data_IF_625633837176
#
_entry.id   IF_625633837176
#
_cell.length_a   1.000
_cell.length_b   1.000
_cell.length_c   1.000
_cell.angle_alpha   90.00
_cell.angle_beta   90.00
_cell.angle_gamma   90.00
#
_symmetry.space_group_name_H-M   'P 1'
#
loop_
_entity.id
_entity.type
_entity.pdbx_description
1 polymer ?
#
# COMPACT_ATOMS: atom_id res chain seq x y z
N UNK A 1 22.06 -68.58 7.88
CA UNK A 1 23.08 -67.76 8.89
C UNK A 1 22.29 -66.27 8.47
N UNK A 2 21.46 -65.80 9.27
CA UNK A 2 20.99 -64.75 9.33
C UNK A 2 21.67 -63.76 9.32
N UNK A 3 21.85 -62.44 8.40
CA UNK A 3 22.23 -61.21 8.55
C UNK A 3 21.50 -60.49 8.70
N UNK A 4 21.10 -59.66 9.84
CA UNK A 4 20.61 -58.53 10.33
C UNK A 4 21.07 -57.05 9.52
N UNK A 5 19.94 -56.25 9.27
CA UNK A 5 20.23 -54.91 8.62
C UNK A 5 19.70 -54.32 9.64
N UNK A 6 20.69 -53.67 10.21
CA UNK A 6 20.47 -52.61 11.13
C UNK A 6 20.57 -51.21 10.40
N UNK A 7 19.17 -50.57 10.90
CA UNK A 7 18.71 -48.85 10.37
C UNK A 7 19.47 -48.17 11.35
N UNK A 8 20.23 -47.26 10.73
CA UNK A 8 20.90 -46.32 11.04
C UNK A 8 20.44 -44.45 10.45
N UNK A 9 20.22 -43.74 11.14
CA UNK A 9 19.27 -42.97 10.81
C UNK A 9 20.41 -41.89 10.71
N UNK A 10 20.48 -41.50 9.09
CA UNK A 10 21.39 -40.37 8.67
C UNK A 10 20.65 -38.92 8.37
N UNK A 11 21.40 -37.88 9.21
CA UNK A 11 20.74 -36.63 9.28
C UNK A 11 20.90 -35.73 8.56
N UNK A 12 19.61 -35.36 8.57
CA UNK A 12 18.48 -34.16 7.27
C UNK A 12 19.69 -33.09 7.46
N UNK A 13 20.27 -32.57 6.68
CA UNK A 13 20.81 -31.56 6.07
C UNK A 13 20.75 -31.03 4.82
N UNK A 14 20.34 -30.19 3.98
CA UNK A 14 20.79 -29.31 3.07
C UNK A 14 19.93 -29.95 1.99
N UNK A 15 19.01 -29.17 1.06
CA UNK A 15 19.28 -27.86 0.53
C UNK A 15 18.05 -26.97 0.09
N UNK A 16 17.09 -25.60 0.02
CA UNK A 16 16.34 -25.02 -1.70
C UNK A 16 16.94 -23.54 -0.43
N UNK A 17 17.37 -23.07 -1.88
CA UNK A 17 17.61 -21.63 -1.97
C UNK A 17 17.13 -20.50 -1.52
N UNK A 18 15.39 -21.30 -1.82
CA UNK A 18 14.92 -20.55 -1.44
C UNK A 18 14.32 -20.46 -0.11
N UNK A 19 14.95 -21.33 0.70
CA UNK A 19 14.72 -20.91 2.49
C UNK A 19 15.76 -20.02 2.81
N UNK A 20 16.80 -19.49 2.04
CA UNK A 20 17.97 -18.78 2.78
C UNK A 20 17.35 -17.66 2.31
N UNK A 21 16.57 -16.95 1.20
CA UNK A 21 15.82 -15.97 0.07
C UNK A 21 14.70 -15.69 1.60
N UNK A 22 14.44 -16.66 1.75
CA UNK A 22 12.94 -16.67 2.70
C UNK A 22 13.25 -15.85 4.09
N UNK A 23 14.52 -16.71 4.47
CA UNK A 23 15.40 -15.82 5.95
C UNK A 23 15.22 -14.38 5.93
N UNK A 24 16.21 -13.95 4.61
CA UNK A 24 17.09 -12.46 4.66
C UNK A 24 15.88 -11.71 4.60
N UNK A 25 14.55 -11.99 3.71
CA UNK A 25 13.61 -10.85 3.36
C UNK A 25 12.84 -10.77 4.96
N UNK A 26 12.30 -12.33 5.82
CA UNK A 26 11.81 -12.09 6.98
C UNK A 26 12.24 -11.15 7.92
N UNK A 27 13.52 -11.70 8.31
CA UNK A 27 14.17 -10.48 8.99
C UNK A 27 14.07 -9.46 9.03
N UNK A 28 14.58 -8.95 7.61
CA UNK A 28 13.97 -7.25 7.35
C UNK A 28 13.35 -6.61 7.87
N UNK A 29 12.09 -7.66 7.37
CA UNK A 29 10.82 -6.96 7.07
C UNK A 29 10.51 -7.36 8.41
N UNK A 30 10.84 -8.36 8.98
CA UNK A 30 10.35 -8.21 10.78
C UNK A 30 10.77 -6.98 11.98
N UNK A 31 12.16 -7.01 11.24
CA UNK A 31 12.90 -5.45 12.04
C UNK A 31 12.12 -4.43 12.11
N UNK A 32 11.77 -4.23 10.67
CA UNK A 32 10.95 -3.15 10.11
C UNK A 32 9.37 -3.06 10.38
N UNK A 33 8.61 -3.73 10.49
CA UNK A 33 7.48 -4.21 10.91
C UNK A 33 6.89 -4.80 12.26
N UNK A 34 6.80 -4.16 13.09
CA UNK A 34 5.66 -3.99 14.28
C UNK A 34 4.22 -3.25 13.48
N UNK A 35 3.46 -4.09 12.74
CA UNK A 35 2.21 -4.80 13.20
C UNK A 35 1.95 -5.59 12.19
N UNK A 36 1.95 -6.58 12.27
CA UNK A 36 1.01 -7.89 12.27
C UNK A 36 -0.28 -7.82 12.64
N UNK A 37 -1.71 -7.75 11.37
CA UNK A 37 -2.62 -7.24 12.12
C UNK A 37 -3.36 -8.70 13.20
N UNK A 38 -3.46 -8.74 13.94
CA UNK A 38 -4.20 -9.41 15.18
C UNK A 38 -5.69 -8.57 15.72
N UNK A 39 -6.72 -9.04 15.27
CA UNK A 39 -8.02 -8.30 15.39
C UNK A 39 -7.96 -8.90 16.95
N UNK A 40 -7.87 -7.45 17.99
CA UNK A 40 -8.68 -7.39 19.74
C UNK A 40 -9.43 -6.27 19.50
N UNK A 41 -10.69 -6.63 19.81
CA UNK A 41 -11.62 -5.41 20.12
C UNK A 41 -11.44 -4.83 21.37
N UNK A 42 -11.27 -3.71 22.02
CA UNK A 42 -11.38 -2.84 22.94
C UNK A 42 -12.14 -1.46 22.22
N UNK A 43 -12.94 -1.31 23.16
CA UNK A 43 -13.82 -0.08 23.41
C UNK A 43 -13.38 0.96 24.07
N UNK A 44 -13.01 2.30 23.88
CA UNK A 44 -13.02 3.28 24.76
C UNK A 44 -13.29 4.67 23.97
N UNK A 45 -14.25 5.69 24.62
CA UNK A 45 -14.78 6.37 24.25
C UNK A 45 -14.30 8.09 23.91
N UNK A 46 -14.72 8.86 23.37
CA UNK A 46 -14.84 10.14 23.01
C UNK A 46 -14.33 11.33 23.71
N UNK A 47 -12.96 12.07 23.60
CA UNK A 47 -13.14 13.65 23.60
C UNK A 47 -11.83 13.97 23.81
N UNK A 48 -11.53 14.34 23.14
CA UNK A 48 -10.80 15.93 22.53
C UNK A 48 -11.10 17.07 21.80
N UNK A 49 -11.10 18.19 22.28
CA UNK A 49 -11.83 19.52 21.49
C UNK A 49 -10.01 20.52 21.39
N UNK A 50 -10.41 21.14 19.87
CA UNK A 50 -9.47 22.03 19.74
C UNK A 50 -8.47 22.32 20.26
N UNK A 51 -6.92 22.99 19.60
CA UNK A 51 -7.12 24.06 19.29
C UNK A 51 -5.35 24.02 18.74
N UNK A 52 -5.45 24.71 17.76
CA UNK A 52 -3.70 25.20 17.45
C UNK A 52 -3.56 26.31 17.75
N UNK A 53 -1.95 26.71 17.94
CA UNK A 53 -1.92 27.73 17.01
C UNK A 53 -0.21 27.49 16.26
N UNK A 54 -0.25 27.99 15.45
CA UNK A 54 0.89 28.21 13.94
C UNK A 54 2.28 29.12 15.07
N UNK A 55 2.93 28.66 15.08
CA UNK A 55 4.53 29.78 15.20
C UNK A 55 5.86 28.34 15.23
N UNK A 56 6.60 28.89 14.22
CA UNK A 56 8.08 28.55 14.40
C UNK A 56 8.97 28.77 12.97
N UNK A 57 9.09 29.57 12.05
CA UNK A 57 9.77 29.33 11.23
C UNK A 57 11.28 29.97 11.65
N UNK A 58 12.46 29.44 11.42
CA UNK A 58 13.86 29.55 11.19
C UNK A 58 14.74 29.42 12.80
N UNK A 59 16.02 28.76 13.04
CA UNK A 59 16.86 28.81 13.27
C UNK A 59 17.89 27.75 12.84
N UNK A 60 18.68 28.37 11.73
CA UNK A 60 20.05 27.78 11.09
C UNK A 60 21.20 27.55 11.92
N UNK A 61 21.60 26.64 12.15
CA UNK A 61 22.76 26.43 12.76
C UNK A 61 23.91 25.13 12.10
N UNK A 62 24.87 25.76 11.42
CA UNK A 62 26.24 25.21 11.04
C UNK A 62 26.70 24.25 12.23
N UNK A 63 27.02 23.01 11.83
CA UNK A 63 28.23 22.25 12.23
C UNK A 63 28.42 20.79 11.55
N UNK A 64 29.74 20.99 10.53
CA UNK A 64 30.70 20.10 10.42
C UNK A 64 31.22 19.03 10.93
N UNK A 65 31.73 18.32 10.30
CA UNK A 65 32.74 17.07 10.32
C UNK A 65 32.31 16.30 11.64
N UNK A 66 32.36 14.73 10.98
CA UNK A 66 33.44 14.10 10.80
C UNK A 66 33.18 12.94 9.20
N UNK A 67 34.23 12.37 8.46
CA UNK A 67 34.35 11.54 7.95
C UNK A 67 35.14 10.50 8.47
N UNK A 68 34.49 9.11 8.65
CA UNK A 68 35.18 8.09 9.29
C UNK A 68 35.40 7.27 8.26
N UNK A 69 36.84 6.85 8.23
CA UNK A 69 37.65 5.52 7.18
C UNK A 69 36.49 4.26 7.39
N UNK A 70 36.41 3.71 7.09
CA UNK A 70 35.42 2.11 7.26
C UNK A 70 36.86 1.13 6.16
N UNK A 71 37.66 0.98 6.66
CA UNK A 71 38.43 -0.26 6.67
C UNK A 71 38.10 -1.25 5.89
N UNK A 72 38.60 -1.32 4.44
CA UNK A 72 38.34 -3.07 3.84
C UNK A 72 38.63 -4.31 4.54
N UNK A 73 38.21 -4.97 4.74
CA UNK A 73 38.63 -6.23 5.46
C UNK A 73 38.33 -6.93 4.27
N UNK A 74 38.81 -7.74 3.74
CA UNK A 74 38.40 -8.80 2.68
C UNK A 74 38.87 -10.43 3.52
N UNK A 75 37.60 -10.92 3.67
CA UNK A 75 37.51 -12.01 4.01
C UNK A 75 37.55 -13.37 2.54
N UNK A 76 38.76 -13.88 2.31
CA UNK A 76 38.53 -15.18 1.64
C UNK A 76 37.85 -16.57 2.03
N UNK A 77 37.24 -16.95 1.63
CA UNK A 77 36.61 -18.33 2.03
C UNK A 77 36.88 -19.53 0.28
N UNK A 78 37.42 -20.02 1.48
CA UNK A 78 37.73 -21.26 -0.01
C UNK A 78 36.98 -22.10 -0.64
N UNK A 79 36.90 -21.94 -2.00
CA UNK A 79 35.72 -22.87 -2.79
C UNK A 79 36.13 -24.42 -2.95
N UNK A 80 35.12 -25.28 -2.05
CA UNK A 80 35.03 -26.38 -2.30
C UNK A 80 34.36 -27.26 -3.63
N UNK A 81 35.36 -27.87 -4.66
CA UNK A 81 35.41 -28.24 -5.56
C UNK A 81 34.00 -29.20 -5.55
N UNK A 82 33.04 -29.02 -6.28
CA UNK A 82 32.05 -30.27 -6.30
C UNK A 82 31.98 -31.19 -7.19
N UNK A 83 32.11 -32.58 -6.66
CA UNK A 83 32.56 -33.75 -7.67
C UNK A 83 30.77 -33.81 -8.72
N UNK A 84 31.02 -34.06 -9.49
CA UNK A 84 30.33 -34.54 -10.94
C UNK A 84 28.76 -35.13 -10.51
N UNK A 85 27.58 -34.87 -11.19
CA UNK A 85 26.58 -34.83 -10.76
C UNK A 85 25.93 -37.18 -11.38
N UNK A 86 25.69 -37.56 -10.63
CA UNK A 86 25.01 -38.68 -11.00
C UNK A 86 23.80 -38.71 -11.05
N UNK A 87 23.32 -39.06 -12.41
CA UNK A 87 22.48 -38.98 -13.34
C UNK A 87 20.72 -40.00 -12.92
N UNK A 88 20.31 -39.56 -12.44
CA UNK A 88 19.19 -40.21 -11.53
C UNK A 88 17.79 -39.74 -11.89
N UNK A 89 17.40 -40.46 -13.77
CA UNK A 89 16.48 -39.62 -13.89
C UNK A 89 15.22 -40.20 -13.32
N UNK A 90 14.61 -40.66 -12.25
CA UNK A 90 13.34 -40.89 -11.71
C UNK A 90 13.28 -39.57 -10.78
N UNK A 91 14.32 -39.39 -10.09
CA UNK A 91 14.55 -38.37 -9.42
C UNK A 91 14.30 -36.79 -9.49
N UNK A 92 14.39 -36.90 -11.20
CA UNK A 92 13.96 -35.27 -11.89
C UNK A 92 12.42 -35.25 -12.01
N UNK A 93 12.32 -36.25 -12.50
CA UNK A 93 10.69 -36.51 -12.87
C UNK A 93 9.60 -35.79 -11.58
N UNK A 94 10.03 -36.70 -10.63
CA UNK A 94 9.15 -36.32 -9.40
C UNK A 94 9.17 -35.20 -8.59
N UNK A 95 10.52 -34.33 -8.90
CA UNK A 95 11.07 -32.89 -8.69
C UNK A 95 10.21 -32.04 -9.43
N UNK A 96 10.26 -32.57 -10.95
CA UNK A 96 9.43 -31.68 -11.82
C UNK A 96 8.15 -31.93 -11.86
N UNK A 97 7.44 -32.99 -10.79
CA UNK A 97 6.12 -32.65 -10.95
C UNK A 97 5.65 -31.89 -9.93
N UNK A 98 6.40 -32.29 -8.71
CA UNK A 98 6.60 -32.04 -7.37
C UNK A 98 6.25 -29.96 -7.79
N UNK A 99 7.16 -29.46 -8.46
CA UNK A 99 7.54 -28.42 -8.75
C UNK A 99 6.24 -27.38 -9.42
N UNK A 100 5.70 -28.26 -10.11
CA UNK A 100 4.28 -27.77 -11.11
C UNK A 100 3.23 -27.87 -10.04
N UNK A 101 2.95 -28.73 -9.05
CA UNK A 101 2.30 -28.65 -8.12
C UNK A 101 1.94 -27.82 -7.65
N UNK A 102 3.63 -27.64 -6.87
CA UNK A 102 3.82 -26.24 -5.82
C UNK A 102 3.56 -25.05 -6.89
N UNK A 103 3.68 -25.16 -8.02
CA UNK A 103 3.55 -23.67 -8.58
C UNK A 103 1.96 -23.36 -9.12
N UNK A 104 0.90 -24.76 -9.36
CA UNK A 104 -0.32 -24.25 -9.47
C UNK A 104 -1.01 -24.05 -8.28
N UNK A 105 -0.52 -24.40 -7.24
CA UNK A 105 -1.25 -23.85 -6.14
C UNK A 105 -0.75 -22.76 -5.38
N UNK A 106 0.81 -22.35 -5.75
CA UNK A 106 0.70 -20.93 -5.61
C UNK A 106 -0.07 -19.92 -6.35
N UNK A 107 -0.51 -20.19 -7.86
CA UNK A 107 -1.22 -19.62 -8.74
C UNK A 107 -2.72 -19.26 -7.76
N UNK A 108 -3.07 -20.66 -7.19
CA UNK A 108 -4.19 -20.85 -6.53
C UNK A 108 -4.22 -19.92 -5.51
N UNK A 109 -3.32 -19.55 -4.52
CA UNK A 109 -3.13 -18.56 -3.32
C UNK A 109 -3.21 -17.68 -3.73
N UNK A 110 -2.23 -17.18 -4.66
CA UNK A 110 -1.83 -15.60 -5.57
C UNK A 110 -4.00 -15.24 -6.31
N UNK A 111 -4.49 -15.92 -7.06
CA UNK A 111 -5.59 -15.41 -7.59
C UNK A 111 -6.55 -15.43 -6.55
N UNK A 112 -6.97 -16.00 -5.56
CA UNK A 112 -7.67 -16.11 -4.38
C UNK A 112 -7.25 -14.99 -3.39
N UNK A 113 -6.18 -14.46 -3.28
CA UNK A 113 -5.60 -13.39 -2.02
C UNK A 113 -6.13 -12.19 -3.32
N UNK A 114 -6.67 -11.98 -4.62
CA UNK A 114 -7.26 -11.03 -5.30
C UNK A 114 -8.76 -11.25 -5.26
N UNK A 115 -9.46 -12.00 -4.54
CA UNK A 115 -10.89 -12.09 -4.10
C UNK A 115 -11.24 -11.54 -3.23
N UNK A 116 -10.32 -10.69 -1.92
CA UNK A 116 -10.48 -10.40 -1.14
C UNK A 116 -10.65 -11.39 0.43
N UNK A 117 -10.40 -13.00 -0.24
CA UNK A 117 -10.46 -13.60 0.95
C UNK A 117 -9.32 -13.71 2.01
N UNK A 118 -9.58 -13.78 3.45
CA UNK A 118 -8.78 -13.37 3.92
C UNK A 118 -7.59 -15.06 4.50
N UNK A 119 -6.40 -14.89 4.28
CA UNK A 119 -5.24 -15.73 4.61
C UNK A 119 -5.83 -17.16 5.37
N UNK A 120 -6.65 -16.42 6.61
CA UNK A 120 -6.99 -17.83 7.56
C UNK A 120 -8.23 -18.25 6.79
N UNK A 121 -8.84 -18.05 6.05
CA UNK A 121 -10.27 -18.53 5.35
C UNK A 121 -9.75 -19.08 3.67
N UNK A 122 -8.32 -18.68 3.22
CA UNK A 122 -7.99 -19.64 2.19
C UNK A 122 -7.66 -20.93 1.82
N UNK A 123 -7.90 -21.37 2.84
CA UNK A 123 -7.43 -23.11 3.23
C UNK A 123 -8.96 -23.81 3.21
N UNK A 124 -9.86 -23.51 4.26
CA UNK A 124 -11.02 -23.66 4.08
C UNK A 124 -11.74 -23.19 2.79
N UNK A 125 -11.59 -22.09 1.82
CA UNK A 125 -12.21 -22.39 0.70
C UNK A 125 -12.06 -23.06 0.31
N UNK A 126 -10.39 -23.44 -0.29
CA UNK A 126 -9.95 -24.53 -1.22
C UNK A 126 -10.41 -25.90 -0.92
N UNK A 127 -10.91 -26.21 0.33
CA UNK A 127 -11.49 -27.89 0.62
C UNK A 127 -13.05 -27.52 0.33
N UNK A 128 -13.35 -26.38 0.96
CA UNK A 128 -15.08 -26.62 0.03
C UNK A 128 -15.24 -26.39 -1.15
N UNK A 129 -14.61 -25.73 -1.93
CA UNK A 129 -14.15 -25.91 -3.22
C UNK A 129 -13.94 -27.42 -4.32
N UNK A 130 -12.79 -27.76 -3.62
CA UNK A 130 -12.86 -29.66 -4.26
C UNK A 130 -14.04 -30.21 -3.72
N UNK A 131 -14.75 -30.31 -2.42
CA UNK A 131 -15.37 -31.01 -2.07
C UNK A 131 -16.86 -30.51 -3.42
N UNK A 132 -16.57 -29.65 -3.72
CA UNK A 132 -17.67 -29.27 -4.89
C UNK A 132 -17.68 -29.69 -6.28
N UNK A 133 -16.44 -30.18 -5.99
CA UNK A 133 -15.86 -31.12 -7.44
C UNK A 133 -15.55 -33.08 -7.27
N UNK A 134 -16.43 -33.26 -6.15
CA UNK A 134 -15.83 -34.55 -5.72
C UNK A 134 -14.88 -34.59 -5.28
N UNK A 135 -13.58 -34.05 -5.01
CA UNK A 135 -12.10 -34.08 -4.93
C UNK A 135 -11.94 -33.88 -3.25
N UNK A 136 -10.60 -34.31 -2.77
CA UNK A 136 -10.06 -34.02 -1.43
C UNK A 136 -9.05 -33.62 -1.71
N UNK A 137 -8.29 -32.57 -1.06
CA UNK A 137 -7.30 -32.20 -0.91
C UNK A 137 -6.54 -32.97 0.10
N UNK A 138 -5.16 -33.39 -0.28
CA UNK A 138 -4.03 -34.17 0.38
C UNK A 138 -3.39 -33.57 1.08
N UNK A 139 -2.96 -32.08 0.13
CA UNK A 139 -2.46 -30.91 1.58
C UNK A 139 -3.32 -29.77 1.43
N UNK A 140 -3.46 -28.84 2.51
CA UNK A 140 -4.02 -27.62 2.65
C UNK A 140 -2.86 -26.93 3.46
N UNK A 141 -2.41 -25.83 2.36
CA UNK A 141 -1.53 -25.05 2.79
C UNK A 141 -2.08 -24.42 4.08
N UNK A 142 -0.98 -24.27 5.45
CA UNK A 142 -0.92 -23.82 6.13
C UNK A 142 -1.12 -21.99 5.98
N UNK A 143 -2.08 -21.11 7.20
CA UNK A 143 -2.12 -19.54 7.24
C UNK A 143 -0.83 -19.27 7.06
N UNK A 144 0.42 -19.95 7.60
CA UNK A 144 1.47 -19.28 7.42
C UNK A 144 2.48 -19.11 5.91
N UNK A 145 2.20 -20.88 5.50
CA UNK A 145 2.61 -21.04 4.11
C UNK A 145 1.46 -19.72 2.88
N UNK A 146 0.18 -19.37 3.43
CA UNK A 146 -0.35 -18.37 2.30
C UNK A 146 0.15 -17.02 2.44
N UNK A 147 0.44 -16.98 3.88
CA UNK A 147 0.93 -15.14 4.32
C UNK A 147 2.17 -15.02 3.96
N UNK A 148 3.59 -16.13 3.58
CA UNK A 148 4.62 -16.27 2.71
C UNK A 148 4.67 -15.77 1.32
N UNK A 149 3.63 -16.66 0.94
CA UNK A 149 3.11 -16.20 -0.46
C UNK A 149 2.69 -15.28 -1.12
N UNK A 150 2.31 -14.43 -0.13
CA UNK A 150 1.47 -12.94 -0.02
C UNK A 150 2.31 -11.69 -0.18
N UNK A 151 3.89 -12.13 0.91
CA UNK A 151 4.59 -11.66 1.32
C UNK A 151 5.55 -11.52 -0.49
N UNK A 152 5.75 -12.85 -1.13
CA UNK A 152 6.90 -13.22 -2.25
C UNK A 152 5.97 -11.93 -3.27
N UNK A 153 4.47 -12.41 -3.33
CA UNK A 153 3.49 -11.73 -4.21
C UNK A 153 4.06 -10.21 -4.04
N UNK A 154 3.98 -9.59 -3.17
CA UNK A 154 4.44 -7.97 -3.01
C UNK A 154 5.57 -7.69 -3.44
N UNK A 155 6.77 -8.59 -3.11
CA UNK A 155 8.26 -8.69 -3.34
C UNK A 155 8.22 -8.65 -5.08
N UNK A 156 7.15 -9.26 -5.60
CA UNK A 156 7.32 -9.54 -6.93
C UNK A 156 6.48 -8.07 -7.76
N UNK A 157 5.98 -7.64 -7.14
CA UNK A 157 4.82 -6.22 -7.42
C UNK A 157 5.71 -5.41 -7.45
N UNK A 158 6.54 -4.97 -5.77
CA UNK A 158 7.50 -4.43 -6.12
C UNK A 158 8.77 -3.82 -7.04
N UNK A 159 9.17 -5.23 -7.00
CA UNK A 159 10.11 -5.32 -8.36
C UNK A 159 9.69 -4.90 -10.15
N UNK A 160 8.44 -5.14 -10.38
CA UNK A 160 7.76 -4.78 -11.38
C UNK A 160 7.44 -3.36 -11.62
N UNK A 161 6.95 -2.87 -10.21
CA UNK A 161 7.45 -1.27 -10.15
C UNK A 161 8.54 -0.53 -10.51
N UNK A 162 9.73 -1.03 -9.69
CA UNK A 162 10.91 -0.14 -9.41
C UNK A 162 11.26 -0.66 -11.10
N UNK A 163 11.15 -1.65 -11.91
CA UNK A 163 11.52 -1.90 -13.07
C UNK A 163 10.41 -0.97 -13.94
N UNK A 164 9.12 -0.74 -14.00
CA UNK A 164 8.47 -0.12 -15.10
C UNK A 164 8.56 1.63 -14.93
N UNK A 165 8.35 1.84 -13.19
CA UNK A 165 8.32 3.02 -13.05
C UNK A 165 8.82 4.32 -12.85
N UNK A 166 10.59 3.02 -12.71
CA UNK A 166 11.82 4.38 -12.64
C UNK A 166 11.97 4.68 -13.83
N UNK A 167 11.37 4.09 -14.93
CA UNK A 167 11.86 4.86 -16.33
C UNK A 167 10.82 5.43 -17.01
N UNK A 168 9.59 5.83 -16.43
CA UNK A 168 8.39 6.40 -16.94
C UNK A 168 9.23 7.76 -16.49
N UNK A 169 8.14 8.99 -17.04
CA UNK A 169 8.57 10.32 -16.65
C UNK A 169 7.24 11.25 -16.32
N UNK A 170 6.71 11.97 -16.37
CA UNK A 170 5.83 12.95 -15.97
C UNK A 170 4.52 12.03 -15.30
N UNK A 171 5.20 11.35 -14.18
CA UNK A 171 3.99 10.85 -13.72
C UNK A 171 3.32 11.50 -12.43
N UNK A 172 1.84 11.23 -12.14
CA UNK A 172 1.21 11.92 -11.40
C UNK A 172 1.26 11.17 -9.97
N UNK A 173 1.36 11.23 -8.84
CA UNK A 173 1.08 10.57 -7.46
C UNK A 173 -0.19 11.10 -6.99
N UNK A 174 -0.51 10.16 -6.17
CA UNK A 174 -2.14 10.02 -5.79
C UNK A 174 -2.00 9.67 -4.35
N UNK A 175 -2.17 10.81 -3.32
CA UNK A 175 -2.58 10.48 -1.81
C UNK A 175 -3.89 9.41 -1.27
N UNK A 176 -3.98 9.00 -0.87
CA UNK A 176 -5.48 9.04 -0.11
C UNK A 176 -5.30 8.05 1.08
N UNK A 177 -6.10 8.99 2.19
CA UNK A 177 -5.93 8.86 3.42
C UNK A 177 -7.29 7.92 4.01
N UNK A 178 -7.30 6.50 4.71
CA UNK A 178 -7.88 5.79 5.06
C UNK A 178 -8.42 6.35 6.92
N UNK A 179 -9.33 5.95 7.52
CA UNK A 179 -9.42 5.50 8.37
C UNK A 179 -10.15 4.26 9.04
N UNK A 180 -9.70 2.87 9.55
CA UNK A 180 -9.91 1.83 9.84
C UNK A 180 -9.79 0.68 11.22
N UNK A 181 -10.61 1.03 11.79
CA UNK A 181 -10.45 0.43 13.68
C UNK A 181 -9.74 1.52 14.72
N UNK A 182 -9.63 2.46 14.20
CA UNK A 182 -9.09 3.80 14.97
C UNK A 182 -7.81 4.03 14.65
N UNK A 183 -7.19 3.89 13.73
CA UNK A 183 -5.85 3.49 12.67
C UNK A 183 -5.75 4.24 11.69
N UNK A 184 -4.90 4.97 11.34
CA UNK A 184 -5.17 6.01 10.12
C UNK A 184 -3.88 5.61 9.59
N UNK A 185 -4.23 4.87 7.71
CA UNK A 185 -3.74 4.62 6.81
C UNK A 185 -3.29 5.88 5.63
N UNK A 186 -2.10 5.98 5.30
CA UNK A 186 -2.09 6.33 3.97
C UNK A 186 -1.90 5.35 2.86
N UNK A 187 -2.50 5.89 1.91
CA UNK A 187 -2.11 5.30 0.61
C UNK A 187 -1.36 5.86 -0.25
N UNK A 188 -0.63 5.54 -1.14
CA UNK A 188 -0.27 6.08 -2.58
C UNK A 188 -0.14 5.03 -3.48
N UNK A 189 -1.13 5.74 -4.90
CA UNK A 189 -0.72 5.40 -6.28
C UNK A 189 0.03 6.55 -6.92
N UNK A 190 0.53 5.52 -8.36
CA UNK A 190 1.14 6.57 -9.05
C UNK A 190 0.95 6.26 -10.77
N UNK A 191 0.15 7.12 -11.12
CA UNK A 191 0.06 7.22 -12.82
C UNK A 191 0.74 7.63 -13.61
N UNK A 192 1.21 6.31 -14.70
CA UNK A 192 2.11 6.87 -16.21
C UNK A 192 1.45 8.16 -17.65
N UNK A 193 1.95 8.40 -18.19
CA UNK A 193 1.68 9.09 -19.10
C UNK A 193 0.32 8.32 -19.80
N UNK A 194 -0.07 7.41 -19.86
CA UNK A 194 -0.32 6.01 -20.25
C UNK A 194 -2.15 6.23 -19.49
N UNK A 195 -2.12 7.03 -18.13
CA UNK A 195 -3.14 6.75 -17.51
C UNK A 195 -3.75 5.56 -17.03
N UNK A 196 -2.37 4.65 -17.15
CA UNK A 196 -2.12 3.49 -16.21
C UNK A 196 -2.01 3.53 -14.59
N UNK A 197 -2.95 3.26 -13.59
CA UNK A 197 -2.56 3.21 -12.49
C UNK A 197 -2.21 2.68 -11.73
N UNK A 198 -1.18 2.66 -10.84
CA UNK A 198 -0.47 1.70 -10.14
C UNK A 198 0.15 1.82 -8.79
N UNK A 199 -0.64 0.91 -7.93
CA UNK A 199 -0.54 0.76 -6.18
C UNK A 199 1.21 0.78 -5.79
N UNK A 200 2.05 1.75 -5.05
CA UNK A 200 3.08 1.80 -4.49
C UNK A 200 2.91 1.18 -2.98
N UNK A 201 1.82 1.22 -2.36
CA UNK A 201 2.46 0.86 -1.06
C UNK A 201 0.99 1.62 -0.20
N UNK A 202 0.83 1.23 1.05
CA UNK A 202 -0.28 1.29 1.93
C UNK A 202 0.27 0.96 3.55
N UNK A 203 0.43 2.34 4.08
CA UNK A 203 0.76 2.29 5.53
C UNK A 203 0.36 2.63 6.87
N UNK A 204 0.33 2.40 8.05
CA UNK A 204 -0.45 3.57 9.28
C UNK A 204 0.62 4.29 9.67
N UNK A 205 -0.26 5.49 9.70
CA UNK A 205 0.40 6.36 9.87
C UNK A 205 -0.05 6.83 11.78
N UNK A 206 1.10 7.07 12.23
CA UNK A 206 1.10 7.48 13.76
C UNK A 206 0.44 8.75 13.88
N UNK A 207 0.30 10.18 13.01
CA UNK A 207 -0.14 10.66 12.92
C UNK A 207 -0.52 11.73 11.53
N UNK A 208 -1.60 12.68 11.28
CA UNK A 208 -1.59 13.30 10.41
C UNK A 208 -0.69 14.26 10.19
N UNK A 209 0.65 14.21 10.60
CA UNK A 209 1.69 15.52 9.97
C UNK A 209 2.16 15.36 8.78
N UNK A 210 2.36 16.07 7.96
CA UNK A 210 2.98 16.18 6.69
C UNK A 210 4.63 15.51 6.52
N UNK A 211 5.06 15.72 7.49
CA UNK A 211 6.20 15.32 7.77
C UNK A 211 5.67 13.82 7.85
N UNK A 212 5.25 12.91 8.65
CA UNK A 212 5.13 11.51 9.01
C UNK A 212 4.08 11.16 7.60
N UNK A 213 3.49 11.71 6.36
CA UNK A 213 3.00 11.30 5.48
C UNK A 213 4.32 11.37 4.32
N UNK A 214 5.36 12.09 4.40
CA UNK A 214 6.37 12.19 3.66
C UNK A 214 7.38 10.61 3.97
N UNK A 215 7.55 11.06 5.44
CA UNK A 215 8.44 9.43 6.00
C UNK A 215 7.47 8.32 5.55
N UNK A 216 6.54 7.79 5.69
CA UNK A 216 5.67 6.66 5.23
C UNK A 216 5.82 6.91 3.47
N UNK A 217 5.57 8.03 2.91
CA UNK A 217 6.25 8.07 1.01
C UNK A 217 7.22 7.80 0.97
N UNK A 218 8.55 8.03 1.39
CA UNK A 218 9.58 7.73 1.63
C UNK A 218 10.06 6.47 1.88
N UNK A 219 9.39 5.60 2.89
CA UNK A 219 9.75 4.08 3.24
C UNK A 219 9.08 3.11 2.50
N UNK A 220 8.29 3.55 1.47
CA UNK A 220 7.56 2.95 0.56
C UNK A 220 8.36 2.66 -0.39
N UNK A 221 9.11 3.89 -0.92
CA UNK A 221 9.91 3.90 -2.19
C UNK A 221 11.76 3.19 -1.62
N UNK A 222 11.79 2.88 -0.69
CA UNK A 222 13.00 2.76 0.20
C UNK A 222 12.42 0.72 0.11
N UNK A 223 11.30 0.85 0.46
CA UNK A 223 11.21 -1.07 0.44
C UNK A 223 11.09 -1.80 -1.22
N UNK A 224 10.57 -0.90 -1.94
CA UNK A 224 10.67 -1.04 -3.52
C UNK A 224 12.35 -1.44 -4.01
N UNK A 225 13.24 0.21 -3.83
CA UNK A 225 14.66 0.09 -4.04
C UNK A 225 15.18 -1.26 -3.47
N UNK A 226 15.11 -1.34 -1.87
CA UNK A 226 15.38 -2.55 -1.00
C UNK A 226 15.47 -3.86 -1.71
N UNK A 227 14.15 -3.48 -2.10
CA UNK A 227 13.73 -5.38 -3.06
C UNK A 227 14.46 -4.92 -4.51
N UNK A 228 14.56 -4.29 -5.26
CA UNK A 228 15.14 -3.73 -6.59
C UNK A 228 16.60 -4.65 -6.53
N UNK A 229 17.68 -3.85 -5.66
CA UNK A 229 18.85 -4.30 -5.54
C UNK A 229 19.40 -5.13 -5.04
N UNK A 230 18.28 -6.04 -4.25
CA UNK A 230 18.08 -7.61 -3.92
C UNK A 230 18.96 -8.29 -5.45
N UNK A 231 18.14 -8.07 -6.62
CA UNK A 231 18.02 -8.51 -7.64
C UNK A 231 18.86 -8.17 -8.67
N UNK A 232 19.04 -6.75 -8.86
CA UNK A 232 20.34 -6.08 -9.36
C UNK A 232 21.41 -5.91 -9.14
N UNK A 233 22.73 -6.54 -9.08
CA UNK A 233 23.65 -6.21 -9.10
C UNK A 233 24.22 -5.03 -10.48
N UNK A 234 24.27 -3.92 -10.30
CA UNK A 234 24.30 -2.54 -10.82
C UNK A 234 24.26 -1.57 -9.91
N UNK A 235 25.50 -0.89 -10.13
CA UNK A 235 26.22 0.54 -9.69
C UNK A 235 25.02 1.92 -9.33
N UNK A 236 23.79 1.61 -10.34
CA UNK A 236 22.92 2.86 -10.86
C UNK A 236 21.68 2.65 -10.41
N UNK A 237 21.66 4.49 -9.62
CA UNK A 237 20.21 5.10 -9.12
C UNK A 237 19.20 3.97 -8.24
N UNK A 238 18.78 4.10 -7.19
CA UNK A 238 17.74 3.77 -6.50
C UNK A 238 16.44 4.06 -7.32
N UNK A 239 15.63 2.42 -7.42
CA UNK A 239 14.60 2.86 -8.46
C UNK A 239 13.31 3.31 -7.70
N UNK A 240 13.16 3.84 -6.44
CA UNK A 240 12.33 4.62 -5.46
C UNK A 240 12.89 5.90 -5.76
N UNK A 241 14.11 6.39 -5.98
CA UNK A 241 14.45 7.41 -5.82
C UNK A 241 14.52 8.10 -7.99
N UNK A 242 14.24 7.29 -8.63
CA UNK A 242 13.79 7.82 -10.16
C UNK A 242 12.46 8.05 -10.01
N UNK A 243 11.51 7.05 -9.49
CA UNK A 243 9.99 7.06 -9.28
C UNK A 243 9.76 8.90 -8.50
N UNK A 244 11.01 9.02 -7.34
CA UNK A 244 10.30 10.29 -6.92
C UNK A 244 10.87 11.58 -8.10
N UNK A 245 12.38 11.40 -8.72
CA UNK A 245 12.13 12.28 -9.50
C UNK A 245 10.98 12.41 -10.79
N UNK A 246 10.61 11.11 -11.26
CA UNK A 246 9.86 11.20 -12.25
C UNK A 246 8.42 12.05 -11.83
N UNK A 247 7.92 12.16 -11.06
CA UNK A 247 6.85 12.65 -10.43
C UNK A 247 6.59 14.25 -10.64
N UNK A 248 5.81 14.41 -11.61
CA UNK A 248 5.24 15.71 -11.81
C UNK A 248 4.23 16.68 -10.88
N UNK A 249 3.54 15.29 -10.92
CA UNK A 249 2.13 15.93 -10.79
C UNK A 249 2.02 15.21 -9.31
N UNK A 250 0.93 16.06 -8.36
CA UNK A 250 0.39 14.70 -7.06
C UNK A 250 -1.39 16.07 -6.84
N UNK A 251 -1.99 14.94 -7.04
CA UNK A 251 -3.08 14.88 -6.70
C UNK A 251 -3.68 14.51 -5.37
N UNK A 252 -4.24 15.33 -4.76
CA UNK A 252 -4.77 14.70 -3.05
C UNK A 252 -5.86 15.78 -2.87
N UNK A 253 -6.40 15.76 -1.66
CA UNK A 253 -7.24 16.61 -1.02
C UNK A 253 -6.98 18.29 -0.61
N UNK A 254 -7.92 19.08 -0.77
CA UNK A 254 -7.12 20.55 -0.28
C UNK A 254 -6.96 20.63 1.12
N UNK A 255 -6.73 19.29 2.15
CA UNK A 255 -6.09 19.38 3.11
C UNK A 255 -5.35 19.97 3.62
N UNK A 256 -4.34 20.94 4.79
CA UNK A 256 -3.66 21.46 4.78
C UNK A 256 -2.68 20.63 5.38
N UNK A 257 -2.78 19.48 5.49
CA UNK A 257 -1.23 18.43 5.82
C UNK A 257 -1.22 18.07 4.16
N UNK A 258 -2.08 18.18 3.00
CA UNK A 258 -1.54 17.98 1.66
C UNK A 258 -0.77 18.70 1.12
N UNK A 259 -0.97 20.10 1.37
CA UNK A 259 -0.32 21.54 1.08
C UNK A 259 0.92 21.42 1.63
N UNK A 260 0.86 21.27 3.15
CA UNK A 260 2.42 21.32 3.71
C UNK A 260 3.67 20.21 2.90
N UNK A 261 2.51 18.95 3.11
CA UNK A 261 3.32 17.85 2.07
C UNK A 261 3.81 17.90 0.75
N UNK A 262 2.65 18.35 -0.01
CA UNK A 262 3.64 18.98 -1.61
C UNK A 262 5.18 19.41 -1.05
N UNK A 263 5.25 20.97 -0.51
CA UNK A 263 6.58 21.41 0.07
C UNK A 263 7.46 20.81 0.49
N UNK A 264 7.17 19.56 1.54
CA UNK A 264 8.30 18.83 1.61
C UNK A 264 8.28 18.18 0.60
N UNK A 265 7.35 17.34 -0.25
CA UNK A 265 8.16 16.84 -0.78
C UNK A 265 8.71 17.04 -2.23
N UNK A 266 8.36 18.91 -2.75
CA UNK A 266 9.57 19.15 -3.42
C UNK A 266 10.85 19.43 -2.80
N UNK A 267 10.93 19.86 -1.55
CA UNK A 267 12.04 20.13 -0.76
C UNK A 267 13.25 18.63 -1.17
N UNK A 268 12.12 17.57 -0.48
CA UNK A 268 12.85 15.99 -0.50
C UNK A 268 13.45 15.82 -1.97
N UNK A 269 12.78 16.44 -3.15
CA UNK A 269 13.16 16.03 -4.62
C UNK A 269 14.70 16.84 -4.87
N UNK A 270 14.34 17.88 -4.40
CA UNK A 270 15.66 19.10 -4.33
C UNK A 270 16.73 18.27 -4.24
N UNK A 271 17.11 17.82 -2.48
CA UNK A 271 17.92 16.68 -2.10
C UNK A 271 18.66 15.84 -2.83
N UNK A 272 17.13 15.10 -3.73
CA UNK A 272 17.75 13.95 -4.20
C UNK A 272 18.30 14.34 -5.80
N UNK A 273 17.68 15.34 -6.32
CA UNK A 273 17.77 15.53 -7.86
C UNK A 273 19.24 15.61 -8.25
N UNK A 274 20.54 16.13 -7.75
CA UNK A 274 21.48 15.91 -7.98
C UNK A 274 22.51 14.82 -8.23
N UNK A 275 22.02 13.79 -7.76
CA UNK A 275 22.27 12.05 -8.19
C UNK A 275 21.44 11.64 -9.49
N UNK A 276 20.41 12.38 -9.79
CA UNK A 276 20.17 11.89 -11.02
C UNK A 276 19.66 12.49 -12.32
N UNK A 277 19.98 14.33 -12.20
CA UNK A 277 19.95 14.61 -13.05
C UNK A 277 21.50 15.09 -14.08
N UNK A 278 21.82 14.65 -15.02
CA UNK A 278 23.27 15.32 -15.40
C UNK A 278 23.33 16.93 -15.36
N UNK A 279 24.21 17.02 -14.98
CA UNK A 279 24.37 18.52 -15.79
C UNK A 279 23.52 19.39 -14.49
N UNK A 280 23.11 18.64 -12.88
CA UNK A 280 22.38 19.59 -12.06
C UNK A 280 23.19 20.78 -11.67
N UNK A 281 24.67 20.61 -11.43
CA UNK A 281 25.59 21.93 -11.07
C UNK A 281 25.70 22.70 -12.55
N UNK A 282 25.24 22.65 -13.36
CA UNK A 282 25.48 23.53 -14.33
C UNK A 282 23.78 24.50 -14.67
N UNK A 283 22.87 23.93 -14.05
CA UNK A 283 21.39 24.65 -13.69
C UNK A 283 21.22 25.66 -12.82
N UNK A 284 20.89 27.06 -12.94
CA UNK A 284 20.61 28.12 -12.38
C UNK A 284 19.79 27.60 -11.01
N UNK A 285 20.04 28.11 -9.78
CA UNK A 285 18.72 28.36 -8.56
C UNK A 285 17.65 28.71 -9.12
N UNK A 286 17.27 29.15 -9.76
CA UNK A 286 15.62 29.02 -10.60
C UNK A 286 15.52 28.10 -11.34
N UNK A 287 16.33 27.27 -11.61
CA UNK A 287 16.24 26.17 -12.95
C UNK A 287 16.28 24.96 -12.30
N UNK A 288 17.12 25.08 -11.03
CA UNK A 288 16.89 23.41 -10.02
C UNK A 288 15.60 23.63 -9.44
N UNK A 289 15.19 24.81 -8.74
CA UNK A 289 14.21 24.93 -8.17
C UNK A 289 13.10 24.56 -9.00
N UNK A 290 12.73 25.50 -10.43
CA UNK A 290 11.69 24.64 -11.19
C UNK A 290 11.65 23.26 -11.82
N UNK A 291 12.67 22.66 -11.84
CA UNK A 291 13.34 20.80 -11.75
C UNK A 291 12.59 20.44 -10.52
N UNK A 292 12.57 21.00 -9.50
CA UNK A 292 11.96 20.24 -7.99
C UNK A 292 10.46 20.33 -8.02
N UNK A 293 9.98 21.78 -8.52
CA UNK A 293 8.73 21.92 -8.44
C UNK A 293 7.35 20.69 -8.42
N UNK A 294 6.91 20.41 -7.91
CA UNK A 294 5.07 19.46 -7.88
C UNK A 294 4.33 20.40 -8.41
N UNK A 295 3.54 19.96 -9.40
CA UNK A 295 1.90 20.68 -9.43
C UNK A 295 0.67 19.74 -8.92
N UNK A 296 0.43 20.72 -7.81
CA UNK A 296 -0.60 20.09 -6.94
C UNK A 296 -1.78 20.46 -7.40
N UNK A 297 -2.56 19.22 -7.68
CA UNK A 297 -3.86 19.15 -8.12
C UNK A 297 -5.26 18.63 -7.49
N UNK A 298 -6.12 19.48 -6.63
CA UNK A 298 -6.67 19.13 -5.74
C UNK A 298 -8.24 18.61 -6.31
N UNK A 299 -8.75 16.91 -5.82
CA UNK A 299 -9.77 16.48 -5.97
C UNK A 299 -10.95 16.81 -6.24
N UNK A 300 -11.55 17.33 -7.65
CA UNK A 300 -12.64 18.01 -7.86
C UNK A 300 -14.03 17.39 -7.39
N UNK A 301 -14.62 15.68 -6.54
CA UNK A 301 -14.99 15.14 -6.01
C UNK A 301 -15.85 15.61 -4.73
N UNK A 302 -14.31 16.01 -4.44
CA UNK A 302 -14.34 16.87 -2.65
C UNK A 302 -15.31 17.81 -2.53
N UNK A 303 -15.44 18.90 -3.97
CA UNK A 303 -15.98 20.03 -4.11
C UNK A 303 -17.59 19.55 -4.30
N UNK A 304 -18.03 18.54 -5.32
CA UNK A 304 -19.46 18.06 -5.57
C UNK A 304 -19.76 17.74 -4.32
N UNK A 305 -19.14 16.90 -3.39
CA UNK A 305 -19.46 16.51 -1.86
C UNK A 305 -19.80 17.31 -1.08
N UNK A 306 -19.04 18.61 -0.86
CA UNK A 306 -20.00 19.46 -0.05
C UNK A 306 -20.48 20.24 -0.20
N UNK A 307 -20.87 20.50 -1.96
CA UNK A 307 -21.94 21.02 -2.62
C UNK A 307 -23.19 20.02 -2.25
N UNK A 308 -23.10 18.72 -2.11
CA UNK A 308 -24.36 17.65 -1.72
C UNK A 308 -24.79 17.99 -0.56
N UNK A 309 -23.68 18.23 0.36
CA UNK A 309 -24.01 17.91 1.82
C UNK A 309 -24.55 19.40 2.12
N UNK A 310 -24.02 20.27 1.85
CA UNK A 310 -24.67 22.13 2.18
C UNK A 310 -26.01 21.95 1.52
N UNK A 311 -26.39 21.16 0.67
CA UNK A 311 -27.66 21.25 -0.41
C UNK A 311 -28.77 20.40 0.14
N UNK A 312 -28.75 19.17 0.66
CA UNK A 312 -29.27 18.27 1.52
C UNK A 312 -30.46 18.88 2.45
N UNK A 313 -29.98 19.53 3.36
CA UNK A 313 -30.65 19.73 4.82
C UNK A 313 -31.41 21.20 4.00
N UNK A 314 -31.02 22.12 2.83
CA UNK A 314 -32.23 22.72 2.71
C UNK A 314 -33.15 22.32 1.87
N UNK A 315 -32.81 21.00 0.72
CA UNK A 315 -33.73 20.67 0.18
C UNK A 315 -35.13 20.32 0.67
N UNK A 316 -34.39 19.05 2.12
CA UNK A 316 -35.60 18.90 3.03
C UNK A 316 -35.80 19.60 3.73
N UNK A 317 -35.85 21.07 3.87
CA UNK A 317 -36.13 22.06 4.55
C UNK A 317 -37.76 22.21 3.54
N UNK A 318 -37.05 22.86 2.19
CA UNK A 318 -37.96 23.23 1.42
C UNK A 318 -38.93 22.31 0.99
N UNK A 319 -38.12 20.75 1.13
CA UNK A 319 -39.57 20.26 0.99
C UNK A 319 -40.67 19.73 1.84
N UNK A 320 -40.58 20.00 3.11
CA UNK A 320 -41.13 20.46 4.87
C UNK A 320 -41.78 21.18 4.30
N UNK A 321 -41.60 22.12 3.79
CA UNK A 321 -42.25 23.67 3.70
C UNK A 321 -43.61 23.52 2.37
N UNK A 322 -43.39 22.68 1.48
CA UNK A 322 -44.52 22.45 0.54
C UNK A 322 -45.54 21.19 1.32
N UNK A 323 -44.94 20.29 1.93
CA UNK A 323 -45.98 19.40 2.65
C UNK A 323 -46.87 19.95 3.69
N UNK A 324 -46.24 21.05 4.21
CA UNK A 324 -46.95 21.72 5.31
C UNK A 324 -47.69 22.84 4.41
N UNK A 325 -47.76 23.71 3.50
CA UNK A 325 -48.40 24.49 2.23
C UNK A 325 -49.68 23.33 1.70
N UNK A 326 -49.42 21.98 1.33
CA UNK A 326 -50.26 21.77 0.74
C UNK A 326 -51.31 20.91 2.34
N UNK A 327 -50.67 20.91 3.19
CA UNK A 327 -51.71 20.42 4.06
C UNK A 327 -52.15 21.41 5.06
N UNK A 328 -52.47 22.70 4.52
CA UNK A 328 -52.62 24.08 5.16
C UNK A 328 -54.25 24.50 3.92
N UNK A 329 -54.24 23.76 2.92
CA UNK A 329 -55.08 23.91 1.79
C UNK A 329 -56.25 23.19 1.87
N UNK A 330 -56.41 21.71 2.54
CA UNK A 330 -57.13 21.02 2.87
C UNK A 330 -57.76 20.74 3.94
N UNK A 331 -57.87 21.97 4.92
CA UNK A 331 -58.43 22.00 5.79
C UNK A 331 -59.33 23.10 5.77
N UNK A 332 -59.33 24.18 4.67
CA UNK A 332 -59.80 25.02 4.39
C UNK A 332 -61.62 25.21 3.77
N UNK A 333 -61.97 23.68 2.89
CA UNK A 333 -62.63 23.35 2.22
C UNK A 333 -64.01 22.77 2.73
N UNK A 334 -63.92 22.45 3.98
CA UNK A 334 -64.74 21.51 4.72
C UNK A 334 -65.76 22.43 5.90
N UNK A 335 -65.76 23.81 5.66
CA UNK A 335 -66.42 24.64 7.11
C UNK A 335 -67.70 25.63 6.20
N UNK A 336 -67.77 25.19 5.08
CA UNK A 336 -68.73 26.47 4.34
C UNK A 336 -70.11 25.85 3.83
N UNK A 337 -70.48 24.29 4.77
CA UNK A 337 -72.04 24.04 4.42
C UNK A 337 -72.58 23.87 5.43
N UNK A 338 -72.35 24.51 6.37
CA UNK A 338 -73.66 24.88 6.90
C UNK A 338 -75.05 26.06 6.96
N UNK A 339 -75.73 25.96 6.04
CA UNK A 339 -76.38 26.81 5.54
C UNK A 339 -78.02 26.40 6.68
N UNK A 340 -78.07 27.91 7.09
CA UNK A 340 -79.52 27.96 7.81
C UNK A 340 -80.38 27.64 6.76
N UNK A 341 -81.12 26.62 6.81
CA UNK A 341 -82.77 26.78 6.55
C UNK A 341 -83.74 27.40 7.33
N UNK A 342 -84.02 28.42 7.16
CA UNK A 342 -84.96 29.56 7.94
C UNK A 342 -85.92 28.65 7.35
N UNK A 343 -86.60 27.90 8.10
CA UNK A 343 -88.42 28.01 7.69
C UNK A 343 -89.37 28.83 8.23
N UNK A 344 -89.61 29.59 7.14
CA UNK A 344 -90.79 30.28 7.18
C UNK A 344 -92.06 29.70 6.33
N UNK A 345 -92.99 29.22 7.08
CA UNK A 345 -94.62 28.78 6.02
C UNK A 345 -95.56 29.33 7.26
N UNK A 346 -96.45 30.21 6.25
CA UNK A 346 -97.23 31.10 6.64
C UNK A 346 -98.26 31.23 8.38
#
# INVERSE_FOLDING_TARGET
>A
MQSSITDSPCPATRTCWTQTFVRTCYQKVQTRKTVVFNQRTQTCSEDFTDILPEEILLKAGKGGIAKADFEKETFSVPVATLQAPVKGKHFDEEIASYAKACSEARQCITNRSSFNVSSKNVGPVIKEVLKLADKSPNVIPSRKTIDNIIVEKIAVGQTQLGANLATQKNTCLYGDETRKFGKTYQTFLVSDENKKVYFLGLRDMIDKAASTTLDVFINILDDISDVCEQYRQTNVTSPGHSIMCNIRDFMSDRAQTDIAFTVLLEQYRLEIMPDFLQNWEELSDEEQSLAAKVNNFFCGLHLLVNFAECLSPILLLFEKMQETESSLQDISDDDESTQIHSHDEC
#
